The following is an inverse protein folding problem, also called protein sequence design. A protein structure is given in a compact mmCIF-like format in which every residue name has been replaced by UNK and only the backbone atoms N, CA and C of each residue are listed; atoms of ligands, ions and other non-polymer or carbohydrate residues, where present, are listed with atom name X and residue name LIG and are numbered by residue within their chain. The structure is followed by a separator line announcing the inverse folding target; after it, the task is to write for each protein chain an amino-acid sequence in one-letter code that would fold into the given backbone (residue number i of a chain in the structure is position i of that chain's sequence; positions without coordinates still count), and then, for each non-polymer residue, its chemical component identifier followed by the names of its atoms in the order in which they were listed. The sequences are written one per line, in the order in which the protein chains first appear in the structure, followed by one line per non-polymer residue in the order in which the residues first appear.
data_IF_525978305563
#
_entry.id   IF_525978305563
#
_cell.length_a   1.000
_cell.length_b   1.000
_cell.length_c   1.000
_cell.angle_alpha   90.00
_cell.angle_beta   90.00
_cell.angle_gamma   90.00
#
_symmetry.space_group_name_H-M   'P 1'
#
loop_
_entity.id
_entity.type
_entity.pdbx_description
1 polymer ?
#
# COMPACT_ATOMS: atom_id res chain seq x y z
N UNK A 1 -33.71 -16.71 -10.56
CA UNK A 1 -33.12 -15.79 -10.23
C UNK A 1 -32.03 -15.73 -9.63
N UNK A 2 -30.65 -15.36 -10.36
CA UNK A 2 -29.36 -15.44 -9.33
C UNK A 2 -29.06 -13.80 -9.14
N UNK A 3 -29.43 -13.38 -7.65
CA UNK A 3 -29.09 -12.34 -7.34
C UNK A 3 -27.60 -12.23 -7.04
N UNK A 4 -27.28 -11.80 -7.66
CA UNK A 4 -25.84 -11.18 -7.69
C UNK A 4 -25.30 -10.02 -6.60
N UNK A 5 -24.68 -9.88 -5.22
CA UNK A 5 -24.59 -9.41 -3.71
C UNK A 5 -23.48 -7.91 -4.85
N UNK A 6 -24.70 -6.79 -4.60
CA UNK A 6 -23.45 -5.72 -4.75
C UNK A 6 -22.47 -5.69 -3.46
N UNK A 7 -21.22 -6.28 -2.92
CA UNK A 7 -20.33 -5.54 -2.82
C UNK A 7 -20.04 -4.20 -2.40
N UNK A 8 -19.90 -3.69 -1.56
CA UNK A 8 -19.44 -1.93 -1.78
C UNK A 8 -18.32 -1.84 -0.48
N UNK A 9 -17.40 -3.04 -0.68
CA UNK A 9 -16.12 -2.98 0.36
C UNK A 9 -15.36 -3.86 -0.59
N UNK A 10 -13.79 -3.62 -0.13
CA UNK A 10 -12.64 -4.11 -0.44
C UNK A 10 -12.09 -5.09 0.72
N UNK A 11 -11.47 -6.18 0.91
CA UNK A 11 -11.08 -6.89 1.86
C UNK A 11 -9.84 -7.44 1.28
N UNK A 12 -8.76 -6.84 2.15
CA UNK A 12 -7.29 -7.25 1.85
C UNK A 12 -6.58 -8.10 3.03
N UNK A 13 -6.06 -9.49 2.44
CA UNK A 13 -5.08 -9.80 3.31
C UNK A 13 -3.52 -10.24 3.01
N UNK A 14 -3.29 -9.75 3.81
CA UNK A 14 -1.24 -10.11 4.02
C UNK A 14 -0.83 -11.24 4.94
N UNK A 15 -0.75 -12.12 4.30
CA UNK A 15 0.64 -12.83 5.11
C UNK A 15 1.58 -12.53 6.06
N UNK A 16 1.56 -12.67 7.19
CA UNK A 16 3.21 -12.33 8.32
C UNK A 16 4.12 -13.43 7.90
N UNK A 17 5.05 -13.46 7.18
CA UNK A 17 6.21 -13.82 6.81
C UNK A 17 7.40 -13.64 8.17
N UNK A 18 8.24 -14.90 8.08
CA UNK A 18 8.94 -15.29 9.57
C UNK A 18 10.18 -15.46 9.09
N UNK A 19 10.15 -14.51 7.58
CA UNK A 19 11.74 -14.88 7.18
C UNK A 19 13.09 -13.83 8.16
N UNK A 20 12.44 -13.03 8.85
CA UNK A 20 13.80 -12.43 9.47
C UNK A 20 14.23 -13.16 10.67
N UNK A 21 12.89 -13.93 11.23
CA UNK A 21 13.39 -15.16 12.11
C UNK A 21 14.18 -16.56 11.70
N UNK A 22 13.80 -16.70 10.37
CA UNK A 22 14.50 -18.08 9.95
C UNK A 22 15.08 -17.32 8.68
N UNK A 23 16.59 -16.86 8.94
CA UNK A 23 17.18 -16.68 8.12
C UNK A 23 17.85 -17.63 6.68
N UNK A 24 17.78 -18.85 7.47
CA UNK A 24 18.02 -19.80 6.09
C UNK A 24 17.15 -20.47 5.17
N UNK A 25 15.99 -19.67 5.43
CA UNK A 25 14.42 -19.94 4.85
C UNK A 25 14.77 -19.05 3.67
N UNK A 26 14.15 -19.95 2.23
CA UNK A 26 13.94 -19.84 0.84
C UNK A 26 12.60 -18.44 0.59
N UNK A 27 12.90 -17.78 0.92
CA UNK A 27 12.18 -16.47 0.05
C UNK A 27 11.40 -16.73 -0.63
N UNK A 28 11.33 -17.31 -1.79
CA UNK A 28 10.58 -17.76 -2.91
C UNK A 28 9.10 -18.34 -2.61
N UNK A 29 7.65 -17.84 -2.88
CA UNK A 29 7.00 -18.68 -2.73
C UNK A 29 6.16 -19.38 -3.28
N UNK A 30 5.53 -20.38 -3.11
CA UNK A 30 5.00 -21.25 -4.18
C UNK A 30 3.70 -21.63 -3.21
N UNK A 31 3.85 -23.24 -3.73
CA UNK A 31 2.40 -24.20 -2.91
C UNK A 31 2.77 -24.37 -1.46
N UNK A 32 4.15 -24.44 -1.33
CA UNK A 32 4.39 -24.41 0.28
C UNK A 32 3.58 -23.56 1.42
N UNK A 33 3.05 -23.46 2.35
CA UNK A 33 2.77 -22.55 3.18
C UNK A 33 4.06 -22.24 4.17
N UNK A 34 4.11 -21.15 4.40
CA UNK A 34 5.63 -20.04 4.43
C UNK A 34 5.09 -19.23 5.50
N UNK A 35 3.82 -18.80 5.80
CA UNK A 35 2.92 -17.96 6.62
C UNK A 35 2.93 -18.30 7.87
N UNK A 36 3.81 -17.27 8.83
CA UNK A 36 2.83 -17.53 10.66
C UNK A 36 1.84 -16.78 11.29
N UNK A 37 1.17 -16.10 10.09
CA UNK A 37 0.25 -15.39 10.52
C UNK A 37 -0.18 -14.60 9.18
N UNK A 38 -1.52 -13.87 8.86
CA UNK A 38 -2.53 -12.55 8.42
C UNK A 38 -3.04 -11.97 8.91
N UNK A 39 -2.76 -10.84 8.57
CA UNK A 39 -3.49 -9.34 8.82
C UNK A 39 -4.89 -9.04 7.41
N UNK A 40 -5.83 -9.06 8.16
CA UNK A 40 -6.87 -8.75 7.19
C UNK A 40 -6.91 -7.01 7.58
N UNK A 41 -7.67 -6.40 6.55
CA UNK A 41 -8.34 -5.39 6.66
C UNK A 41 -9.39 -5.22 5.38
N UNK A 42 -10.22 -4.36 5.53
CA UNK A 42 -12.01 -3.88 5.08
C UNK A 42 -11.78 -2.26 4.89
N UNK A 43 -12.15 -1.84 3.35
CA UNK A 43 -12.58 -0.20 3.49
C UNK A 43 -13.16 -0.62 2.36
N UNK A 44 -13.71 0.34 1.81
CA UNK A 44 -14.42 1.07 0.31
C UNK A 44 -13.38 0.78 -0.96
N UNK A 45 -12.23 1.06 -0.67
CA UNK A 45 -11.14 1.39 -1.35
C UNK A 45 -10.16 0.28 -1.28
N UNK A 46 -9.63 -0.27 -2.99
CA UNK A 46 -8.73 -1.15 -2.54
C UNK A 46 -7.20 -0.55 -1.84
N UNK A 47 -6.68 0.88 -2.42
CA UNK A 47 -5.81 1.41 -2.10
C UNK A 47 -5.44 1.61 -0.45
N UNK A 48 -6.82 1.94 0.15
CA UNK A 48 -7.06 2.50 1.56
C UNK A 48 -7.43 0.86 2.45
N UNK A 49 -8.02 -0.53 2.14
CA UNK A 49 -7.68 -1.66 2.54
C UNK A 49 -6.15 -2.06 2.58
N UNK A 50 -5.37 -1.76 1.57
CA UNK A 50 -3.83 -2.22 1.30
C UNK A 50 -2.91 -1.44 1.97
N UNK A 51 -3.15 -0.81 2.56
CA UNK A 51 -2.56 0.81 3.09
C UNK A 51 -2.39 0.04 4.66
N UNK A 52 -4.25 -0.33 4.82
CA UNK A 52 -4.55 -0.35 6.37
C UNK A 52 -4.05 -2.08 6.64
N UNK A 53 -3.89 -2.66 5.90
CA UNK A 53 -3.31 -3.97 6.07
C UNK A 53 -1.71 -4.10 6.22
N UNK A 54 -1.13 -3.06 5.42
CA UNK A 54 0.23 -3.01 5.82
C UNK A 54 0.40 -2.05 7.47
N UNK A 55 -0.22 -1.34 7.38
CA UNK A 55 0.07 -0.73 9.02
C UNK A 55 -0.52 -1.85 10.25
N UNK A 56 -1.55 -2.65 9.46
CA UNK A 56 -1.67 -3.76 11.13
C UNK A 56 -0.40 -5.13 10.79
N UNK A 57 0.53 -5.31 10.12
CA UNK A 57 1.70 -6.25 10.00
C UNK A 57 2.71 -5.79 10.83
N UNK A 58 2.15 -4.44 12.00
CA UNK A 58 3.62 -4.25 13.16
C UNK A 58 4.50 -4.09 12.48
N UNK A 59 5.22 -4.36 11.11
CA UNK A 59 6.76 -4.13 10.76
C UNK A 59 6.65 -2.75 10.93
N UNK A 60 8.14 -2.19 10.87
CA UNK A 60 8.39 -1.07 11.08
C UNK A 60 8.36 -0.10 9.52
N UNK A 61 7.25 -0.80 8.75
CA UNK A 61 7.42 -0.59 7.31
C UNK A 61 5.75 0.39 7.39
N UNK A 62 5.56 1.81 7.41
CA UNK A 62 4.68 2.32 7.37
C UNK A 62 4.40 2.89 5.67
N UNK A 63 5.26 2.95 5.26
CA UNK A 63 4.96 2.71 3.59
C UNK A 63 5.44 2.16 2.49
N UNK A 64 4.73 2.36 1.40
CA UNK A 64 5.11 0.92 0.15
C UNK A 64 6.39 1.44 -0.44
N UNK A 65 6.83 2.77 -0.66
CA UNK A 65 8.01 3.33 -1.11
C UNK A 65 9.12 3.30 -0.01
N UNK A 66 9.84 2.23 0.11
CA UNK A 66 11.00 1.91 0.75
C UNK A 66 12.13 2.27 0.26
N UNK A 67 13.19 3.17 1.06
CA UNK A 67 14.41 4.07 0.67
C UNK A 67 15.10 2.44 -0.08
N UNK A 68 15.20 1.15 0.38
CA UNK A 68 16.11 -0.02 0.24
C UNK A 68 15.58 -0.76 -1.22
N UNK A 69 14.68 0.18 -2.28
CA UNK A 69 13.92 -0.25 -3.29
C UNK A 69 13.75 0.72 -4.19
N UNK A 70 13.68 1.81 -4.10
CA UNK A 70 13.30 2.66 -4.47
C UNK A 70 14.60 3.71 -4.86
N UNK A 71 16.42 3.78 -4.76
CA UNK A 71 17.52 3.98 -4.65
C UNK A 71 17.72 2.82 -5.59
N UNK A 72 17.05 2.61 -5.89
CA UNK A 72 17.75 0.93 -6.81
C UNK A 72 17.46 1.66 -8.57
N UNK A 73 18.53 1.57 -9.28
CA UNK A 73 18.34 1.29 -10.55
C UNK A 73 17.10 1.10 -11.02
N UNK A 74 16.86 1.45 -12.19
CA UNK A 74 15.29 0.43 -13.07
C UNK A 74 15.74 -0.83 -13.57
N UNK A 75 17.00 -0.95 -14.14
CA UNK A 75 17.23 -2.20 -14.60
C UNK A 75 17.63 -3.57 -13.33
N UNK A 76 18.12 -2.86 -12.02
CA UNK A 76 17.85 -3.67 -10.66
C UNK A 76 16.46 -4.10 -10.24
N UNK A 77 15.96 -2.88 -10.61
CA UNK A 77 13.98 -3.57 -10.32
C UNK A 77 13.30 -4.53 -11.22
N UNK A 78 13.72 -3.87 -12.11
CA UNK A 78 13.51 -5.25 -13.59
C UNK A 78 13.61 -6.57 -13.44
N UNK A 79 15.08 -6.40 -12.34
CA UNK A 79 15.49 -7.99 -12.13
C UNK A 79 14.43 -8.14 -10.91
N UNK A 80 14.24 -8.06 -10.07
CA UNK A 80 13.89 -7.96 -8.78
C UNK A 80 12.18 -8.50 -8.76
N UNK A 81 11.89 -7.09 -10.13
CA UNK A 81 10.28 -8.13 -10.62
C UNK A 81 9.92 -9.66 -11.00
N UNK A 82 10.95 -9.62 -11.49
CA UNK A 82 11.47 -11.23 -11.63
C UNK A 82 10.69 -12.28 -10.73
N UNK A 83 11.17 -12.13 -9.44
CA UNK A 83 11.35 -12.90 -8.22
C UNK A 83 9.41 -12.53 -7.53
N UNK A 84 9.15 -13.87 -7.24
CA UNK A 84 7.96 -14.19 -6.74
C UNK A 84 8.31 -14.13 -5.28
N UNK A 85 8.96 -13.53 -4.44
CA UNK A 85 8.72 -13.60 -3.07
C UNK A 85 7.84 -12.12 -2.29
N UNK A 86 8.27 -12.06 -1.06
CA UNK A 86 7.34 -11.82 -0.08
C UNK A 86 7.79 -10.18 -0.17
N UNK A 87 9.13 -9.33 -0.53
CA UNK A 87 9.10 -8.47 -0.97
C UNK A 87 8.56 -7.56 -2.28
N UNK A 88 8.10 -8.13 -3.03
CA UNK A 88 7.49 -8.06 -5.01
C UNK A 88 6.46 -6.95 -4.59
N UNK A 89 5.56 -6.37 -3.52
CA UNK A 89 4.88 -5.52 -3.52
C UNK A 89 5.71 -4.19 -3.50
N UNK A 90 6.65 -3.97 -2.70
CA UNK A 90 7.45 -2.97 -1.99
C UNK A 90 8.44 -2.77 -3.49
N UNK A 91 9.11 -3.85 -4.20
CA UNK A 91 9.75 -3.62 -5.51
C UNK A 91 8.65 -3.24 -6.82
N UNK A 92 7.08 -3.91 -6.93
CA UNK A 92 6.11 -2.66 -7.80
C UNK A 92 6.44 -1.20 -7.18
N UNK A 93 5.84 -1.05 -6.57
CA UNK A 93 5.30 0.43 -5.73
C UNK A 93 7.24 1.36 -5.96
N UNK A 94 8.27 1.06 -5.54
CA UNK A 94 9.36 1.44 -6.27
C UNK A 94 9.88 1.48 -7.46
N UNK A 95 8.87 0.31 -8.34
CA UNK A 95 9.18 0.11 -9.81
C UNK A 95 8.19 1.78 -10.45
N UNK A 96 7.32 1.71 -9.83
CA UNK A 96 6.20 2.61 -10.35
C UNK A 96 6.94 3.78 -9.79
N UNK A 97 7.72 4.34 -8.98
CA UNK A 97 7.78 5.35 -8.22
C UNK A 97 9.38 5.98 -9.29
N UNK A 98 10.09 5.19 -9.78
CA UNK A 98 11.48 4.75 -10.63
C UNK A 98 10.77 5.40 -11.98
N UNK A 99 9.51 5.42 -12.23
CA UNK A 99 9.20 5.67 -13.34
C UNK A 99 8.76 4.17 -14.91
N UNK A 100 8.79 3.50 -14.09
CA UNK A 100 8.52 2.08 -14.76
C UNK A 100 7.18 1.54 -15.38
N UNK A 101 7.06 1.91 -16.88
CA UNK A 101 5.57 1.98 -16.91
C UNK A 101 4.94 0.62 -16.71
N UNK A 102 3.78 0.53 -16.28
CA UNK A 102 2.70 -0.05 -15.78
C UNK A 102 2.73 -1.36 -16.52
N UNK A 103 2.52 -1.23 -18.37
CA UNK A 103 2.85 -1.97 -19.31
C UNK A 103 3.69 -3.27 -18.89
N UNK A 104 4.76 -2.55 -18.45
CA UNK A 104 6.45 -3.32 -18.18
C UNK A 104 6.30 -4.57 -17.03
N UNK A 105 5.82 -3.44 -16.28
CA UNK A 105 5.69 -4.09 -14.95
C UNK A 105 4.38 -5.54 -14.73
N UNK A 106 3.71 -5.39 -15.93
CA UNK A 106 2.13 -6.43 -15.93
C UNK A 106 3.05 -7.27 -16.83
N UNK A 107 3.99 -7.28 -18.00
CA UNK A 107 4.84 -7.85 -18.61
C UNK A 107 5.66 -8.78 -17.70
N UNK A 108 5.87 -8.60 -16.76
CA UNK A 108 6.76 -9.35 -16.26
C UNK A 108 6.29 -10.16 -15.04
N UNK A 109 5.50 -9.36 -14.46
CA UNK A 109 5.40 -9.67 -13.13
C UNK A 109 3.83 -10.73 -13.38
N UNK A 110 2.96 -10.61 -14.15
CA UNK A 110 1.50 -10.90 -14.23
C UNK A 110 0.75 -10.32 -13.70
N UNK A 111 1.10 -9.56 -13.15
CA UNK A 111 -0.14 -8.80 -11.78
C UNK A 111 -1.38 -7.65 -12.70
N UNK A 112 -2.58 -8.17 -12.92
CA UNK A 112 -3.70 -7.79 -13.53
C UNK A 112 -3.30 -5.64 -13.34
N UNK A 113 -3.41 -5.11 -14.29
CA UNK A 113 -3.41 -3.75 -14.82
C UNK A 113 -4.02 -3.06 -13.60
N UNK A 114 -5.30 -3.68 -13.23
CA UNK A 114 -6.23 -2.82 -12.61
C UNK A 114 -5.75 -3.06 -10.61
N UNK A 115 -4.66 -3.78 -10.50
CA UNK A 115 -4.03 -3.91 -9.14
C UNK A 115 -2.61 -2.30 -9.46
N UNK A 116 -2.17 -2.56 -10.42
CA UNK A 116 -1.03 -1.93 -10.80
C UNK A 116 -1.74 -0.72 -10.48
N UNK A 117 -2.50 -0.37 -11.51
CA UNK A 117 -3.13 1.22 -11.64
C UNK A 117 -3.35 2.22 -10.17
N UNK A 118 -4.08 0.67 -9.00
CA UNK A 118 -4.45 1.43 -7.77
C UNK A 118 -3.03 1.25 -6.67
N UNK A 119 -1.93 0.49 -7.03
CA UNK A 119 -0.78 0.78 -6.59
C UNK A 119 -0.54 2.33 -6.93
N UNK A 120 -0.05 2.63 -8.29
CA UNK A 120 0.00 3.97 -8.85
C UNK A 120 -0.68 5.43 -8.13
N UNK A 121 -1.85 5.17 -7.66
CA UNK A 121 -2.42 6.49 -6.80
C UNK A 121 -1.84 6.04 -5.62
N UNK A 122 -1.30 4.87 -5.01
CA UNK A 122 -0.92 5.38 -3.93
C UNK A 122 0.43 6.00 -4.16
N UNK A 123 1.51 5.11 -4.61
CA UNK A 123 2.62 6.38 -5.08
C UNK A 123 3.04 7.47 -5.67
N UNK A 124 1.64 8.14 -6.79
CA UNK A 124 1.40 9.40 -7.08
C UNK A 124 1.12 10.43 -5.97
N UNK A 125 0.49 9.79 -4.90
CA UNK A 125 -0.07 10.64 -4.03
C UNK A 125 1.02 10.76 -2.86
N UNK A 126 2.25 9.61 -2.24
CA UNK A 126 2.77 9.75 -1.48
C UNK A 126 4.12 10.60 -2.51
N UNK A 127 4.34 10.46 -3.59
CA UNK A 127 5.26 11.41 -4.34
C UNK A 127 4.37 12.78 -4.31
N UNK A 128 3.28 13.45 -4.09
CA UNK A 128 2.92 14.71 -4.00
C UNK A 128 2.90 15.20 -2.49
N UNK A 129 2.75 14.29 -1.14
CA UNK A 129 3.21 14.63 -0.20
C UNK A 129 4.59 14.97 -0.06
N UNK A 130 5.80 14.58 -0.44
CA UNK A 130 6.86 14.54 -0.78
C UNK A 130 7.14 16.07 -1.38
N UNK A 131 6.62 16.55 -2.17
CA UNK A 131 6.62 17.65 -2.72
C UNK A 131 6.63 18.92 -1.50
N UNK A 132 6.08 18.86 -0.39
CA UNK A 132 5.53 19.77 1.11
C UNK A 132 4.15 19.97 0.63
N UNK A 133 3.13 19.74 -0.13
CA UNK A 133 2.05 19.98 -0.88
C UNK A 133 0.89 19.45 0.24
N UNK A 134 0.54 19.93 0.70
CA UNK A 134 -0.74 19.90 2.08
C UNK A 134 -1.56 20.40 2.23
N UNK A 135 -2.35 21.41 1.20
CA UNK A 135 -3.79 21.99 1.14
C UNK A 135 -4.81 20.68 1.62
N UNK A 136 -5.78 21.43 1.65
CA UNK A 136 -7.34 20.62 2.58
C UNK A 136 -7.54 19.63 1.63
N UNK A 137 -7.56 19.99 -0.25
CA UNK A 137 -8.02 18.68 -1.00
C UNK A 137 -6.70 17.45 -1.21
N UNK A 138 -5.52 17.35 -0.84
CA UNK A 138 -4.55 16.69 -0.72
C UNK A 138 -4.63 15.86 0.24
N UNK A 139 -4.46 16.38 1.26
CA UNK A 139 -5.24 15.84 2.95
C UNK A 139 -6.00 14.87 2.91
N UNK A 140 -7.20 15.68 2.38
CA UNK A 140 -8.37 14.91 1.89
C UNK A 140 -8.23 13.46 1.62
N UNK A 141 -7.39 13.44 0.23
CA UNK A 141 -7.39 12.44 -0.87
C UNK A 141 -6.56 11.52 0.03
N UNK A 142 -4.98 11.79 0.56
CA UNK A 142 -4.04 10.90 1.31
C UNK A 142 -5.28 10.42 2.29
N UNK A 143 -5.95 11.34 2.75
CA UNK A 143 -6.85 9.62 4.27
C UNK A 143 -7.93 9.21 3.14
N UNK A 144 -7.96 9.32 2.18
CA UNK A 144 -9.18 8.21 1.79
C UNK A 144 -8.38 7.48 1.13
N UNK A 145 -7.09 7.55 0.55
CA UNK A 145 -6.44 6.43 0.37
C UNK A 145 -5.38 5.43 1.37
N UNK A 146 -6.01 5.96 2.38
CA UNK A 146 -5.69 5.03 3.71
C UNK A 146 -4.17 5.80 4.32
N UNK A 147 -3.32 6.83 4.34
CA UNK A 147 -2.35 7.32 4.20
C UNK A 147 -3.00 7.74 5.96
N UNK A 148 -1.46 7.19 6.82
CA UNK A 148 -1.75 7.90 8.42
C UNK A 148 -1.37 8.84 8.56
N UNK A 149 -1.51 9.70 9.47
CA UNK A 149 -1.10 11.10 9.62
C UNK A 149 0.22 10.94 10.34
N UNK A 150 0.83 10.22 11.25
CA UNK A 150 2.68 9.87 11.11
C UNK A 150 3.08 9.67 9.51
N UNK A 151 2.75 8.99 8.56
CA UNK A 151 3.46 9.10 7.36
C UNK A 151 3.32 10.23 6.54
N UNK A 152 1.81 11.03 6.40
CA UNK A 152 1.74 12.46 5.87
C UNK A 152 2.89 13.25 6.41
N UNK A 153 2.51 13.41 7.88
CA UNK A 153 3.84 14.43 8.51
C UNK A 153 5.65 14.10 8.02
N UNK A 154 5.40 12.58 7.92
CA UNK A 154 6.87 12.43 7.55
C UNK A 154 7.18 12.64 6.25
N UNK A 155 6.18 12.61 5.24
CA UNK A 155 6.79 12.98 3.88
C UNK A 155 6.47 14.70 3.80
N UNK A 156 5.86 15.39 4.19
CA UNK A 156 5.95 16.94 4.15
C UNK A 156 6.70 17.33 4.97
N UNK A 157 7.31 16.70 5.44
CA UNK A 157 8.51 17.25 6.53
C UNK A 157 7.68 18.20 7.87
N UNK A 158 6.78 17.80 8.49
CA UNK A 158 5.94 18.12 9.42
C UNK A 158 5.63 17.49 11.06
N UNK A 159 5.49 18.11 11.91
CA UNK A 159 4.90 17.06 13.23
C UNK A 159 3.96 16.13 13.21
N UNK A 160 3.37 15.59 13.32
CA UNK A 160 2.13 14.55 13.26
C UNK A 160 0.86 15.44 14.28
N UNK A 161 1.57 15.93 15.05
CA UNK A 161 0.70 16.86 15.45
C UNK A 161 -0.05 18.23 14.49
N UNK A 162 0.83 18.71 13.72
CA UNK A 162 0.70 19.73 12.91
C UNK A 162 -0.37 19.13 11.74
N UNK A 163 -0.32 18.03 11.52
CA UNK A 163 -1.65 17.23 10.52
C UNK A 163 -2.55 17.18 11.26
N UNK A 164 -2.61 16.96 12.92
CA UNK A 164 -3.87 16.92 13.02
C UNK A 164 -4.68 18.11 13.51
N UNK A 165 -4.03 18.71 13.50
CA UNK A 165 -4.72 20.44 13.75
C UNK A 165 -4.95 20.51 12.47
N UNK A 166 -4.28 20.34 11.29
CA UNK A 166 -5.23 20.84 9.86
C UNK A 166 -6.29 19.98 10.00
N UNK A 167 -6.51 18.82 10.28
CA UNK A 167 -7.66 17.79 10.42
C UNK A 167 -8.64 18.51 11.20
N UNK A 168 -8.07 19.17 12.03
CA UNK A 168 -9.46 19.45 12.63
C UNK A 168 -9.92 20.70 12.28
N UNK A 169 -8.96 21.80 11.89
CA UNK A 169 -9.31 23.00 11.10
C UNK A 169 -10.12 22.98 9.78
N UNK A 170 -10.15 21.63 8.99
CA UNK A 170 -10.50 21.20 7.72
C UNK A 170 -11.82 20.72 8.10
N UNK A 171 -11.93 19.86 9.43
CA UNK A 171 -13.41 19.22 9.36
C UNK A 171 -12.92 17.79 8.85
N UNK A 172 -11.52 17.06 8.65
CA UNK A 172 -11.56 16.09 7.99
C UNK A 172 -11.58 15.16 9.07
N UNK A 173 -12.46 14.54 9.57
CA UNK A 173 -12.96 13.47 10.44
C UNK A 173 -13.03 12.06 10.02
N UNK A 174 -12.58 10.99 10.33
CA UNK A 174 -12.81 9.24 10.25
C UNK A 174 -14.29 9.37 10.26
N UNK A 175 -14.97 8.86 9.42
CA UNK A 175 -16.55 8.17 9.02
C UNK A 175 -16.23 6.72 9.21
N UNK A 176 -17.30 5.98 10.39
CA UNK A 176 -17.33 4.43 10.69
C UNK A 176 -18.66 4.49 10.12
N UNK A 177 -18.27 3.05 9.00
CA UNK A 177 -19.24 2.56 7.79
C UNK A 177 -19.61 1.31 8.32
N UNK A 178 -21.17 0.91 8.67
CA UNK A 178 -21.43 -0.47 8.85
C UNK A 178 -20.97 -1.31 7.68
N UNK A 179 -20.42 -2.48 7.59
CA UNK A 179 -19.93 -3.23 6.30
C UNK A 179 -21.13 -4.63 6.38
N UNK A 180 -21.78 -4.81 5.51
CA UNK A 180 -22.67 -6.05 5.49
C UNK A 180 -21.80 -7.09 4.72
N UNK A 181 -21.18 -7.92 5.88
CA UNK A 181 -20.93 -9.18 5.01
C UNK A 181 -21.93 -10.23 5.30
N UNK A 182 -23.43 -9.96 5.40
CA UNK A 182 -24.13 -11.22 4.69
C UNK A 182 -24.93 -10.64 3.98
N UNK A 183 -24.48 -10.00 2.91
CA UNK A 183 -25.22 -9.80 1.38
C UNK A 183 -25.64 -10.99 0.48
#
# INVERSE_FOLDING_TARGET
ASFEPALDYCVVKIPKWPFDKFVNAKRTLGTQMKATGEVMAISRSFECALQKALHSLEENKTSLLMSEYTEKSCDELLELLKNIDNTRLYVVAASIYNGISLGKIHDITKIDMWFLTRIENIVNMEKTLMTGACDRDTLLEAKRLGFTDDVIANDVGVSEASIKNLRRMWHITPSFSIVDTCA
#
